data_IF_941466767623
#
_entry.id   IF_941466767623
#
_cell.length_a   1.000
_cell.length_b   1.000
_cell.length_c   1.000
_cell.angle_alpha   90.00
_cell.angle_beta   90.00
_cell.angle_gamma   90.00
#
_symmetry.space_group_name_H-M   'P 1'
#
loop_
_entity.id
_entity.type
_entity.pdbx_description
1 polymer ?
#
# COMPACT_ATOMS: atom_id res chain seq x y z
N UNK A 1 7.68 -30.04 -27.78
CA UNK A 1 6.39 -29.43 -27.18
C UNK A 1 7.47 -28.10 -26.66
N UNK A 2 6.82 -27.33 -27.16
CA UNK A 2 7.01 -25.65 -27.13
C UNK A 2 6.12 -24.67 -26.10
N UNK A 3 6.85 -24.90 -24.79
CA UNK A 3 5.68 -23.97 -23.52
C UNK A 3 6.12 -22.41 -24.55
N UNK A 4 4.75 -22.52 -25.10
CA UNK A 4 4.83 -20.53 -25.52
C UNK A 4 4.58 -20.12 -24.02
N UNK A 5 5.19 -19.33 -23.88
CA UNK A 5 5.61 -18.68 -22.44
C UNK A 5 4.46 -17.01 -23.10
N UNK A 6 3.23 -16.68 -22.25
CA UNK A 6 2.57 -15.72 -22.06
C UNK A 6 2.87 -14.80 -21.97
N UNK A 7 3.93 -13.77 -22.96
CA UNK A 7 4.48 -12.64 -22.51
C UNK A 7 3.67 -11.51 -21.69
N UNK A 8 2.57 -11.56 -21.25
CA UNK A 8 1.49 -10.73 -20.66
C UNK A 8 2.21 -11.54 -18.86
N UNK A 9 1.97 -12.84 -18.98
CA UNK A 9 2.24 -13.29 -17.64
C UNK A 9 3.42 -13.06 -17.20
N UNK A 10 4.38 -12.84 -18.27
CA UNK A 10 6.05 -12.45 -17.78
C UNK A 10 6.36 -11.54 -17.73
N UNK A 11 5.82 -10.51 -18.04
CA UNK A 11 5.59 -8.98 -17.78
C UNK A 11 4.79 -8.89 -16.56
N UNK A 12 3.52 -9.53 -16.07
CA UNK A 12 3.43 -9.38 -14.60
C UNK A 12 4.53 -9.92 -13.67
N UNK A 13 4.86 -11.01 -13.88
CA UNK A 13 5.93 -11.86 -12.73
C UNK A 13 7.13 -10.64 -12.55
N UNK A 14 7.60 -9.74 -13.64
CA UNK A 14 8.75 -9.24 -13.39
C UNK A 14 8.55 -7.64 -13.09
N UNK A 15 7.25 -7.29 -13.24
CA UNK A 15 6.81 -5.96 -12.36
C UNK A 15 6.14 -6.23 -10.90
N UNK A 16 5.87 -7.66 -10.75
CA UNK A 16 5.89 -7.73 -9.03
C UNK A 16 7.31 -8.34 -8.35
N UNK A 17 8.46 -8.02 -9.33
CA UNK A 17 9.37 -8.01 -8.85
C UNK A 17 10.81 -6.77 -8.63
N UNK A 18 9.65 -6.01 -9.50
CA UNK A 18 10.57 -4.21 -9.21
C UNK A 18 9.69 -3.75 -8.39
N UNK A 19 10.68 -3.51 -6.91
CA UNK A 19 9.90 -2.94 -5.66
C UNK A 19 10.14 -0.74 -5.88
N UNK A 20 9.30 -0.81 -5.87
CA UNK A 20 8.87 1.11 -5.97
C UNK A 20 9.86 1.88 -5.37
N UNK A 21 10.23 2.92 -5.34
CA UNK A 21 11.97 3.81 -4.62
C UNK A 21 10.57 4.49 -3.30
N UNK A 22 9.60 4.20 -3.13
CA UNK A 22 8.95 5.01 -1.82
C UNK A 22 8.50 6.48 -2.34
N UNK A 23 9.34 7.06 -3.44
CA UNK A 23 9.50 8.34 -3.17
C UNK A 23 7.71 9.27 -3.00
N UNK A 24 7.01 8.64 -3.81
CA UNK A 24 6.16 9.47 -3.94
C UNK A 24 5.14 9.40 -2.39
N UNK A 25 5.55 8.14 -1.68
CA UNK A 25 5.06 8.26 -0.11
C UNK A 25 5.71 9.19 0.38
N UNK A 26 6.92 9.41 0.57
CA UNK A 26 7.70 10.21 0.86
C UNK A 26 7.58 11.80 1.12
N UNK A 27 7.05 12.15 -0.41
CA UNK A 27 6.57 13.63 -0.80
C UNK A 27 5.25 13.78 -0.34
N UNK A 28 4.48 12.66 -0.29
CA UNK A 28 3.39 12.73 0.41
C UNK A 28 2.92 13.28 1.59
N UNK A 29 3.73 12.65 2.35
CA UNK A 29 3.99 12.93 4.27
C UNK A 29 4.78 14.26 4.27
N UNK A 30 5.82 14.45 2.96
CA UNK A 30 6.35 15.65 3.37
C UNK A 30 5.49 17.14 3.28
N UNK A 31 4.22 16.50 2.36
CA UNK A 31 3.27 17.97 1.81
C UNK A 31 2.38 17.93 2.90
N UNK A 32 1.79 17.21 3.84
CA UNK A 32 1.40 17.28 4.76
C UNK A 32 0.15 15.89 4.54
N UNK A 33 0.25 15.18 3.86
CA UNK A 33 -0.59 14.42 3.52
C UNK A 33 -0.23 12.84 4.01
N UNK A 34 -2.08 12.36 4.84
CA UNK A 34 -1.56 10.70 4.94
C UNK A 34 -1.48 9.78 4.26
N UNK A 35 -0.46 9.20 4.17
CA UNK A 35 -0.75 8.02 3.26
C UNK A 35 -1.22 6.98 3.62
N UNK A 36 -1.92 5.77 3.06
CA UNK A 36 -2.21 4.64 2.94
C UNK A 36 -2.04 3.26 2.80
N UNK A 37 -1.59 2.27 3.45
CA UNK A 37 -0.58 1.03 2.68
C UNK A 37 -1.35 -0.02 3.74
N UNK A 38 -0.73 -0.82 2.86
CA UNK A 38 -0.85 -2.83 4.03
C UNK A 38 0.68 -2.93 3.94
N UNK A 39 0.57 -3.19 5.48
CA UNK A 39 1.95 -4.68 5.01
C UNK A 39 1.45 -5.69 5.64
N UNK A 40 2.34 -6.89 5.28
CA UNK A 40 1.85 -8.31 5.31
C UNK A 40 1.09 -9.03 6.17
N UNK A 41 1.18 -8.12 7.94
CA UNK A 41 0.49 -8.41 8.75
C UNK A 41 -0.97 -7.79 8.97
N UNK A 42 -0.93 -6.62 7.27
CA UNK A 42 -2.22 -5.92 8.14
C UNK A 42 -3.41 -6.79 7.48
N UNK A 43 -4.80 -7.06 8.67
CA UNK A 43 -5.74 -7.86 8.62
C UNK A 43 -6.66 -7.74 6.92
N UNK A 44 -7.12 -8.61 6.15
CA UNK A 44 -8.03 -7.73 5.42
C UNK A 44 -9.01 -7.46 5.67
N UNK A 45 -9.04 -6.49 4.93
CA UNK A 45 -9.83 -4.83 4.93
C UNK A 45 -9.80 -4.04 5.68
N UNK A 46 -8.68 -3.94 6.29
CA UNK A 46 -8.09 -3.33 7.50
C UNK A 46 -6.71 -1.90 6.25
N UNK A 47 -6.20 -1.39 6.37
CA UNK A 47 -4.76 -0.03 6.23
C UNK A 47 -4.34 0.52 7.26
N UNK A 48 -3.04 0.53 7.02
CA UNK A 48 -2.38 1.39 7.92
C UNK A 48 -2.74 2.80 7.06
N UNK A 49 -2.98 4.00 8.03
CA UNK A 49 -3.05 5.20 7.89
C UNK A 49 -1.56 5.56 8.41
N UNK A 50 -0.90 6.48 8.06
CA UNK A 50 0.32 6.74 8.51
C UNK A 50 0.18 8.26 8.28
N UNK A 51 0.09 9.07 9.20
CA UNK A 51 -0.18 10.61 9.86
C UNK A 51 1.51 11.75 9.12
N UNK A 52 1.75 12.58 8.47
CA UNK A 52 3.14 13.37 8.89
C UNK A 52 3.86 13.39 9.99
N UNK A 53 3.13 13.25 10.94
CA UNK A 53 4.17 13.58 12.05
C UNK A 53 4.37 12.33 12.53
N UNK A 54 4.46 11.15 11.98
CA UNK A 54 4.66 9.95 12.07
C UNK A 54 3.46 8.95 12.77
N UNK A 55 2.42 9.61 13.63
CA UNK A 55 1.41 8.63 14.09
C UNK A 55 0.79 7.73 13.16
N UNK A 56 0.46 6.29 13.60
CA UNK A 56 0.41 5.77 12.81
C UNK A 56 -1.71 4.52 13.01
N UNK A 57 -2.28 4.41 12.69
CA UNK A 57 -3.34 4.06 12.65
C UNK A 57 -4.18 2.62 12.20
N UNK A 58 -4.37 1.79 12.56
CA UNK A 58 -5.39 0.88 11.79
C UNK A 58 -6.44 1.36 11.51
N UNK A 59 -6.85 1.31 10.33
CA UNK A 59 -8.46 1.97 10.08
C UNK A 59 -8.90 1.04 8.60
N UNK A 60 -10.30 0.96 9.30
CA UNK A 60 -11.29 0.58 7.58
C UNK A 60 -11.60 1.60 7.19
N UNK A 61 -11.09 1.68 5.73
CA UNK A 61 -12.26 2.65 5.20
C UNK A 61 -13.88 2.44 4.48
N UNK A 62 -14.38 3.25 5.05
CA UNK A 62 -15.62 3.49 4.21
C UNK A 62 -15.56 5.00 3.38
N UNK A 63 -17.16 4.88 3.21
CA UNK A 63 -17.36 6.31 2.34
C UNK A 63 -17.41 7.55 2.98
N UNK A 64 -18.30 7.19 3.95
CA UNK A 64 -18.31 7.87 5.34
C UNK A 64 -17.09 8.72 6.07
N UNK A 65 -15.88 8.33 5.75
CA UNK A 65 -14.80 8.47 6.41
C UNK A 65 -14.04 7.44 6.89
N UNK A 66 -12.87 7.35 7.59
CA UNK A 66 -12.25 5.98 7.99
C UNK A 66 -12.54 5.80 9.30
N UNK A 67 -13.17 4.31 10.01
CA UNK A 67 -13.02 3.87 11.07
C UNK A 67 -11.52 3.36 11.63
N UNK A 68 -11.63 4.33 12.62
CA UNK A 68 -10.33 3.43 13.52
C UNK A 68 -10.44 2.93 14.62
N UNK A 69 -9.96 1.89 13.74
CA UNK A 69 -9.52 0.52 14.92
C UNK A 69 -8.57 0.35 16.07
N UNK A 70 -7.39 0.86 15.94
CA UNK A 70 -6.43 1.34 17.06
C UNK A 70 -5.51 2.38 16.40
N UNK A 71 -4.73 2.50 16.97
CA UNK A 71 -3.59 3.30 16.94
C UNK A 71 -2.31 2.17 16.95
N UNK A 72 -1.03 2.27 16.45
CA UNK A 72 -0.09 1.19 16.21
C UNK A 72 1.00 1.90 16.64
#
# INVERSE_FOLDING_TARGET
MTTTHDPIEQLWRDLGRVDGDDTAAREALAAGMPIYYRERTTPPGLQVKEYPDGRRELVRFSRQGDDVIRTL
#
